data_IF_318992692441
#
_entry.id   IF_318992692441
#
_cell.length_a   1.000
_cell.length_b   1.000
_cell.length_c   1.000
_cell.angle_alpha   90.00
_cell.angle_beta   90.00
_cell.angle_gamma   90.00
#
_symmetry.space_group_name_H-M   'P 1'
#
loop_
_entity.id
_entity.type
_entity.pdbx_description
1 polymer ?
#
# COMPACT_ATOMS: atom_id res chain seq x y z
N UNK A 1 10.85 -7.50 -2.90
CA UNK A 1 9.13 -7.86 -4.05
C UNK A 1 9.33 -8.65 -4.56
N UNK A 2 10.18 -8.51 -6.18
CA UNK A 2 10.12 -9.25 -6.91
C UNK A 2 10.75 -10.40 -6.93
N UNK A 3 11.66 -10.55 -6.31
CA UNK A 3 12.52 -12.13 -5.80
C UNK A 3 11.13 -13.02 -4.98
N UNK A 4 10.56 -12.49 -3.79
CA UNK A 4 9.83 -13.01 -3.24
C UNK A 4 8.16 -13.85 -4.06
N UNK A 5 7.73 -12.74 -5.23
CA UNK A 5 7.07 -13.06 -5.98
C UNK A 5 7.39 -14.44 -6.96
N UNK A 6 8.51 -14.15 -6.99
CA UNK A 6 9.57 -15.68 -8.03
C UNK A 6 8.83 -16.60 -7.71
N UNK A 7 9.65 -16.64 -6.18
CA UNK A 7 9.71 -17.86 -5.32
C UNK A 7 8.58 -17.81 -4.69
N UNK A 8 7.20 -17.27 -4.72
CA UNK A 8 5.31 -17.99 -4.90
C UNK A 8 5.01 -18.40 -5.86
N UNK A 9 5.48 -17.72 -7.01
CA UNK A 9 5.42 -18.23 -8.60
C UNK A 9 5.82 -20.25 -8.91
N UNK A 10 6.88 -20.05 -8.13
CA UNK A 10 7.20 -21.43 -8.05
C UNK A 10 6.50 -22.46 -7.46
N UNK A 11 5.67 -22.29 -6.50
CA UNK A 11 5.02 -23.15 -5.42
C UNK A 11 3.84 -23.85 -6.47
N UNK A 12 3.14 -25.10 -6.22
CA UNK A 12 2.28 -25.50 -7.05
C UNK A 12 0.53 -24.79 -6.57
N UNK A 13 -0.39 -24.21 -7.56
CA UNK A 13 -0.95 -23.22 -7.66
C UNK A 13 -2.28 -23.43 -5.84
N UNK A 14 -2.57 -24.84 -5.32
CA UNK A 14 -3.04 -25.12 -4.05
C UNK A 14 -2.03 -24.55 -2.99
N UNK A 15 -0.97 -23.95 -3.22
CA UNK A 15 -0.27 -23.90 -2.40
C UNK A 15 0.72 -22.19 -1.97
N UNK A 16 -0.13 -21.40 -3.08
CA UNK A 16 0.46 -20.01 -3.48
C UNK A 16 -0.31 -19.12 -1.85
N UNK A 17 0.24 -18.70 -0.97
CA UNK A 17 -0.50 -17.88 -0.66
C UNK A 17 -0.86 -16.43 -1.04
N UNK A 18 -2.07 -15.54 -0.73
CA UNK A 18 -2.37 -14.65 -0.79
C UNK A 18 -1.40 -13.63 -0.05
N UNK A 19 -1.02 -12.59 -1.03
CA UNK A 19 -0.18 -11.63 -0.72
C UNK A 19 -0.39 -10.72 -0.68
N UNK A 20 -0.86 -9.47 0.58
CA UNK A 20 -1.29 -8.31 0.79
C UNK A 20 -0.32 -7.50 0.88
N UNK A 21 -0.20 -5.99 0.35
CA UNK A 21 1.07 -5.19 0.16
C UNK A 21 -0.33 -3.70 0.83
N UNK A 22 1.02 -3.36 2.76
CA UNK A 22 0.32 -1.98 3.02
C UNK A 22 1.13 -0.99 2.69
N UNK A 23 0.63 0.47 2.10
CA UNK A 23 1.19 1.39 1.83
C UNK A 23 0.78 2.36 2.73
N UNK A 24 1.89 3.20 2.47
CA UNK A 24 1.74 4.49 3.59
C UNK A 24 2.34 5.40 2.98
N UNK A 25 1.87 6.89 3.61
CA UNK A 25 2.29 8.21 2.89
C UNK A 25 3.56 8.16 3.54
N UNK A 26 4.85 8.72 2.36
CA UNK A 26 5.71 9.28 2.92
C UNK A 26 6.02 10.56 3.18
N UNK A 27 7.06 10.09 4.36
CA UNK A 27 7.29 11.32 5.69
C UNK A 27 6.92 12.66 5.35
N UNK A 28 8.02 12.68 4.00
CA UNK A 28 8.16 14.08 3.87
C UNK A 28 6.72 15.06 2.65
N UNK A 29 6.22 14.02 1.73
CA UNK A 29 5.06 14.51 1.42
C UNK A 29 4.32 15.27 2.45
N UNK A 30 3.25 16.63 2.17
CA UNK A 30 2.75 16.73 2.31
C UNK A 30 1.40 16.26 2.24
N UNK A 31 0.22 16.50 3.62
CA UNK A 31 -0.96 15.83 3.46
C UNK A 31 -1.69 16.32 2.35
N UNK A 32 -1.75 17.03 1.78
CA UNK A 32 -2.69 17.89 0.67
C UNK A 32 -2.01 16.70 -0.93
N UNK A 33 -0.54 16.26 -0.63
CA UNK A 33 -0.54 15.33 -1.81
C UNK A 33 -0.49 13.69 -1.21
N UNK A 34 -0.97 13.50 -0.38
CA UNK A 34 -0.99 12.51 0.06
C UNK A 34 -1.44 11.54 -1.10
N UNK A 35 -2.65 11.82 -1.23
CA UNK A 35 -2.80 10.94 -2.88
C UNK A 35 -2.26 10.54 -3.78
N UNK A 36 -1.42 11.62 -4.67
CA UNK A 36 -0.78 11.15 -5.53
C UNK A 36 0.09 10.68 -4.91
N UNK A 37 1.23 10.75 -3.73
CA UNK A 37 1.87 9.77 -3.21
C UNK A 37 1.67 8.13 -2.74
N UNK A 38 0.45 7.78 -2.60
CA UNK A 38 -0.57 6.66 -2.22
C UNK A 38 -0.80 5.95 -3.87
N UNK A 39 -0.86 6.74 -4.96
CA UNK A 39 -0.96 6.44 -6.55
C UNK A 39 0.34 6.29 -7.40
N UNK A 40 1.17 6.53 -6.87
CA UNK A 40 2.94 6.81 -7.01
C UNK A 40 3.26 4.73 -6.26
N UNK A 41 2.87 4.77 -5.39
CA UNK A 41 3.42 3.68 -4.16
C UNK A 41 2.19 2.23 -5.08
N UNK A 42 0.93 2.83 -5.22
CA UNK A 42 -0.04 2.08 -5.64
C UNK A 42 0.25 1.10 -7.08
N UNK A 43 0.71 1.97 -8.02
CA UNK A 43 1.18 2.01 -9.51
C UNK A 43 2.21 1.20 -9.53
N UNK A 44 3.26 1.15 -8.52
CA UNK A 44 4.64 0.40 -8.43
C UNK A 44 4.65 -1.43 -7.87
N UNK A 45 3.43 -1.14 -7.08
CA UNK A 45 3.70 -2.44 -6.20
C UNK A 45 2.22 -3.52 -6.33
N UNK A 46 1.11 -2.91 -7.18
CA UNK A 46 0.14 -3.30 -7.54
C UNK A 46 0.30 -4.65 -8.21
N UNK A 47 1.28 -5.24 -8.88
CA UNK A 47 1.47 -6.02 -9.87
C UNK A 47 1.71 -6.85 -8.88
N UNK A 48 2.40 -6.51 -7.87
CA UNK A 48 3.06 -7.53 -6.50
C UNK A 48 1.92 -8.13 -5.80
N UNK A 49 0.93 -7.45 -5.66
CA UNK A 49 -0.18 -7.90 -5.07
C UNK A 49 -1.49 -8.01 -4.83
N UNK A 50 -2.16 -9.42 -4.57
CA UNK A 50 -3.81 -9.99 -4.01
C UNK A 50 -4.34 -8.68 -3.75
N UNK A 51 -4.18 -8.05 -2.84
CA UNK A 51 -4.99 -6.83 -2.59
C UNK A 51 -3.93 -5.85 -1.96
N UNK A 52 -4.26 -4.45 -2.02
CA UNK A 52 -3.75 -3.54 -1.37
C UNK A 52 -4.36 -2.46 -0.38
N UNK A 53 -3.54 -2.36 0.73
CA UNK A 53 -3.67 -1.75 1.85
C UNK A 53 -3.32 -0.13 2.09
N UNK A 54 -4.27 1.09 2.15
CA UNK A 54 -3.98 2.18 2.03
C UNK A 54 -3.70 2.51 3.34
N UNK A 55 -2.57 2.45 4.12
CA UNK A 55 -2.86 3.58 5.80
C UNK A 55 -2.92 4.93 5.64
N UNK A 56 -3.97 5.16 6.09
CA UNK A 56 -4.12 6.35 7.08
C UNK A 56 -4.26 6.61 8.39
N UNK A 57 -3.82 5.50 9.27
CA UNK A 57 -4.46 5.53 10.47
C UNK A 57 -3.09 5.24 11.58
N UNK A 58 -1.47 5.25 11.08
CA UNK A 58 -0.17 5.64 11.53
C UNK A 58 -0.66 7.09 12.76
N UNK A 59 -0.23 6.66 14.00
CA UNK A 59 0.32 7.65 14.91
C UNK A 59 1.18 8.79 14.94
N UNK A 60 2.33 8.11 13.53
CA UNK A 60 3.66 8.41 14.19
C UNK A 60 4.08 9.86 12.78
N UNK A 61 2.14 9.83 11.97
CA UNK A 61 2.28 11.31 10.81
C UNK A 61 1.25 12.26 10.93
N UNK A 62 1.61 13.07 11.57
CA UNK A 62 0.72 14.37 12.05
C UNK A 62 0.19 14.58 11.04
N UNK A 63 -1.63 14.54 11.34
CA UNK A 63 -2.61 15.20 10.21
C UNK A 63 -3.48 14.20 9.67
N UNK A 64 -2.21 12.48 9.79
CA UNK A 64 -3.27 11.43 8.63
C UNK A 64 -4.02 10.83 9.11
N UNK A 65 -4.69 11.09 10.04
CA UNK A 65 -5.93 10.51 10.57
C UNK A 65 -6.97 11.00 10.01
N UNK A 66 -6.50 12.40 9.92
CA UNK A 66 -7.57 13.41 8.98
C UNK A 66 -8.34 13.01 7.80
N UNK A 67 -7.41 12.18 7.23
CA UNK A 67 -7.71 11.60 6.25
C UNK A 67 -8.74 10.45 5.82
N UNK A 68 -9.05 10.19 7.17
CA UNK A 68 -10.07 9.16 7.73
C UNK A 68 -11.76 9.89 7.16
N UNK A 69 -11.67 10.95 7.09
CA UNK A 69 -12.86 11.50 7.00
C UNK A 69 -13.91 11.43 5.88
N UNK A 70 -15.22 11.60 5.84
CA UNK A 70 -15.77 11.12 4.75
C UNK A 70 -15.62 11.56 3.68
N UNK A 71 -15.06 13.35 3.35
CA UNK A 71 -15.14 14.07 2.66
C UNK A 71 -13.56 14.05 1.65
N UNK A 72 -13.06 12.93 2.38
CA UNK A 72 -11.35 12.50 2.24
C UNK A 72 -11.60 10.89 1.14
N UNK A 73 -12.50 10.43 1.28
CA UNK A 73 -12.15 8.89 0.37
C UNK A 73 -13.46 9.41 -0.33
#
# INVERSE_FOLDING_TARGET
MQRARQQIAELPEDRRPIIGVNIGKTKTVPLDQAADDYRVSASRLAKYADYLVINVSSPNTPGLRDLQTVEAL
#
